data_IF_523459154998
#
_entry.id   IF_523459154998
#
_cell.length_a   1.000
_cell.length_b   1.000
_cell.length_c   1.000
_cell.angle_alpha   90.00
_cell.angle_beta   90.00
_cell.angle_gamma   90.00
#
_symmetry.space_group_name_H-M   'P 1'
#
loop_
_entity.id
_entity.type
_entity.pdbx_description
1 polymer ?
#
# COMPACT_ATOMS: atom_id res chain seq x y z
N UNK A 1 -17.06 -42.57 19.00
CA UNK A 1 -16.51 -41.25 19.20
C UNK A 1 -15.61 -40.43 17.76
N UNK A 2 -16.46 -39.63 17.54
CA UNK A 2 -16.25 -38.79 15.84
C UNK A 2 -15.71 -38.27 16.34
N UNK A 3 -14.19 -37.38 16.72
CA UNK A 3 -13.33 -36.49 16.85
C UNK A 3 -13.76 -35.84 15.38
N UNK A 4 -14.92 -34.73 15.59
CA UNK A 4 -15.56 -33.58 14.42
C UNK A 4 -14.13 -32.54 15.04
N UNK A 5 -13.29 -32.38 13.93
CA UNK A 5 -12.37 -31.22 13.56
C UNK A 5 -12.69 -30.42 12.99
N UNK A 6 -13.29 -29.35 13.58
CA UNK A 6 -13.82 -28.14 13.53
C UNK A 6 -12.41 -27.29 12.97
N UNK A 7 -12.25 -27.34 11.48
CA UNK A 7 -11.24 -26.71 10.49
C UNK A 7 -11.63 -25.20 10.99
N UNK A 8 -11.74 -24.60 12.07
CA UNK A 8 -11.62 -23.30 12.06
C UNK A 8 -10.46 -22.40 10.44
N UNK A 9 -11.02 -22.22 9.65
CA UNK A 9 -10.69 -21.30 9.03
C UNK A 9 -10.13 -19.81 9.45
N UNK A 10 -9.02 -20.08 10.08
CA UNK A 10 -8.23 -18.89 10.51
C UNK A 10 -8.53 -18.01 9.64
N UNK A 11 -9.30 -16.73 9.29
CA UNK A 11 -9.30 -16.23 8.02
C UNK A 11 -8.29 -15.30 8.55
N UNK A 12 -7.35 -15.04 7.05
CA UNK A 12 -5.81 -14.72 6.95
C UNK A 12 -5.67 -13.47 7.49
N UNK A 13 -5.17 -12.52 8.58
CA UNK A 13 -4.69 -11.75 9.31
C UNK A 13 -4.49 -10.77 7.98
N UNK A 14 -5.10 -9.33 7.83
CA UNK A 14 -5.28 -8.73 6.97
C UNK A 14 -4.80 -6.78 7.61
N UNK A 15 -4.20 -6.03 7.28
CA UNK A 15 -4.65 -4.68 7.34
C UNK A 15 -4.60 -3.67 6.10
N UNK A 16 -5.07 -2.47 6.16
CA UNK A 16 -5.93 -1.78 5.26
C UNK A 16 -4.84 -0.77 5.34
N UNK A 17 -5.07 0.13 4.27
CA UNK A 17 -4.59 2.08 3.99
C UNK A 17 -5.22 2.01 3.09
N UNK A 18 -6.67 2.69 3.36
CA UNK A 18 -7.18 3.24 1.65
C UNK A 18 -6.87 4.87 2.36
N UNK A 19 -6.54 5.43 1.01
CA UNK A 19 -6.67 6.66 0.40
C UNK A 19 -7.96 7.36 -0.55
N UNK A 20 -8.45 8.04 0.73
CA UNK A 20 -9.70 8.58 0.06
C UNK A 20 -9.53 10.30 -0.39
N UNK A 21 -7.96 11.09 0.49
CA UNK A 21 -8.25 12.50 -0.15
C UNK A 21 -7.58 13.00 -1.27
N UNK A 22 -6.30 13.21 -1.65
CA UNK A 22 -6.14 13.48 -2.50
C UNK A 22 -5.89 12.58 -3.57
N UNK A 23 -5.71 11.08 -3.08
CA UNK A 23 -5.63 10.04 -3.63
C UNK A 23 -6.83 9.47 -3.53
N UNK A 24 -7.67 8.62 -4.55
CA UNK A 24 -8.79 7.24 -4.25
C UNK A 24 -7.77 6.19 -4.57
N UNK A 25 -7.60 5.03 -3.81
CA UNK A 25 -6.88 3.43 -3.93
C UNK A 25 -7.17 3.15 -2.47
N UNK A 26 -6.41 1.97 -2.24
CA UNK A 26 -5.62 1.56 -1.25
C UNK A 26 -4.39 0.50 -1.28
N UNK A 27 -4.13 0.40 -0.09
CA UNK A 27 -2.85 -0.72 -0.01
C UNK A 27 -3.80 -1.96 1.11
N UNK A 28 -3.46 -3.14 0.73
CA UNK A 28 -3.91 -4.56 1.94
C UNK A 28 -2.68 -4.97 2.28
N UNK A 29 -2.29 -5.43 3.41
CA UNK A 29 -1.44 -6.12 3.62
C UNK A 29 -1.82 -7.32 4.31
N UNK A 30 -1.14 -8.41 3.83
CA UNK A 30 -1.84 -10.22 3.93
C UNK A 30 -0.82 -10.75 4.41
N UNK A 31 -1.05 -10.98 5.88
CA UNK A 31 0.02 -11.89 6.42
C UNK A 31 0.47 -12.94 5.81
N UNK A 32 1.36 -13.20 5.71
CA UNK A 32 1.99 -14.77 5.40
C UNK A 32 2.67 -15.89 6.49
N UNK A 33 3.89 -14.96 7.34
CA UNK A 33 4.23 -15.49 8.43
C UNK A 33 5.05 -14.35 9.16
N UNK A 34 5.29 -14.12 10.56
CA UNK A 34 6.30 -13.34 10.91
C UNK A 34 6.99 -12.42 10.77
N UNK A 35 7.69 -12.61 9.41
CA UNK A 35 8.66 -11.96 8.93
C UNK A 35 8.03 -11.48 7.52
N UNK A 36 7.50 -12.01 7.17
CA UNK A 36 6.75 -11.88 5.62
C UNK A 36 5.22 -11.21 5.43
N UNK A 37 4.92 -10.63 4.65
CA UNK A 37 3.42 -9.62 4.28
C UNK A 37 4.26 -9.70 2.84
N UNK A 38 2.37 -9.98 2.17
CA UNK A 38 2.09 -10.06 0.83
C UNK A 38 1.33 -8.16 0.98
N UNK A 39 2.11 -7.45 0.33
CA UNK A 39 1.27 -5.95 0.19
C UNK A 39 1.02 -5.67 -1.24
N UNK A 40 -0.62 -5.54 -1.59
CA UNK A 40 -1.28 -5.45 -2.66
C UNK A 40 -1.73 -3.98 -2.72
N UNK A 41 -1.34 -3.07 -4.11
CA UNK A 41 -1.92 -1.97 -4.17
C UNK A 41 -2.55 -1.90 -5.37
N UNK A 42 -3.83 -1.19 -5.08
CA UNK A 42 -4.67 -0.50 -6.21
C UNK A 42 -5.05 1.33 -5.93
N UNK A 43 -4.84 1.60 -6.84
CA UNK A 43 -4.69 3.12 -6.83
C UNK A 43 -5.86 3.53 -8.16
N UNK A 44 -6.92 4.44 -8.28
CA UNK A 44 -7.96 5.06 -9.13
C UNK A 44 -7.68 6.30 -9.81
N UNK A 45 -7.22 7.27 -8.72
CA UNK A 45 -7.16 8.82 -9.18
C UNK A 45 -6.07 9.23 -8.38
N UNK A 46 -5.68 10.58 -8.82
CA UNK A 46 -5.09 11.62 -7.50
C UNK A 46 -4.03 11.71 -8.18
N UNK A 47 -3.18 11.33 -9.13
CA UNK A 47 -1.83 11.66 -9.94
C UNK A 47 -1.85 12.72 -10.12
N UNK A 48 -1.04 13.42 -10.60
CA UNK A 48 -0.81 14.31 -11.78
C UNK A 48 -1.06 13.86 -13.31
N UNK A 49 -2.40 14.76 -13.67
CA UNK A 49 -2.33 14.10 -15.10
C UNK A 49 -3.76 13.01 -15.10
N UNK A 50 -4.16 12.69 -13.77
CA UNK A 50 -5.23 11.82 -13.00
C UNK A 50 -6.58 12.66 -12.77
N UNK A 51 -7.49 13.26 -14.28
CA UNK A 51 -8.84 13.45 -13.98
C UNK A 51 -9.93 12.16 -14.10
N UNK A 52 -10.27 11.99 -13.12
CA UNK A 52 -11.24 10.59 -13.01
C UNK A 52 -10.65 9.33 -13.97
N UNK A 53 -9.25 8.79 -13.40
CA UNK A 53 -9.21 7.31 -13.96
C UNK A 53 -8.80 7.36 -15.33
N UNK A 54 -8.57 8.62 -16.16
CA UNK A 54 -8.99 8.44 -17.79
C UNK A 54 -7.52 8.38 -18.17
N UNK A 55 -6.63 9.36 -17.56
CA UNK A 55 -5.57 9.44 -18.10
C UNK A 55 -4.27 9.69 -17.20
N UNK A 56 -2.93 9.49 -16.94
CA UNK A 56 -2.43 10.04 -16.31
C UNK A 56 -0.73 10.45 -17.39
N UNK A 57 -0.01 11.10 -16.19
CA UNK A 57 1.36 11.83 -17.24
C UNK A 57 2.20 11.09 -16.22
N UNK A 58 3.18 10.09 -17.26
CA UNK A 58 4.05 9.68 -16.22
C UNK A 58 4.99 10.82 -15.85
N UNK A 59 5.40 10.83 -14.29
CA UNK A 59 6.51 11.48 -13.20
C UNK A 59 7.46 11.20 -13.78
N UNK A 60 8.42 11.84 -14.23
CA UNK A 60 9.67 11.55 -14.41
C UNK A 60 10.78 11.33 -13.35
N UNK A 61 9.90 11.63 -11.90
CA UNK A 61 11.02 11.04 -10.94
C UNK A 61 10.21 10.25 -9.91
N UNK A 62 8.97 9.44 -10.90
CA UNK A 62 7.85 8.27 -9.83
C UNK A 62 7.33 9.08 -8.93
N UNK A 63 6.09 8.16 -8.07
CA UNK A 63 5.95 8.01 -6.91
C UNK A 63 6.49 7.00 -5.97
N UNK A 64 6.67 7.71 -4.50
CA UNK A 64 7.27 7.09 -3.88
C UNK A 64 6.18 6.59 -2.74
N UNK A 65 6.01 5.26 -2.04
CA UNK A 65 5.40 4.53 -1.73
C UNK A 65 5.92 3.74 -0.19
N UNK A 66 5.84 4.83 1.06
CA UNK A 66 6.67 4.43 2.43
C UNK A 66 5.55 4.29 3.44
N UNK A 67 6.14 3.31 4.03
CA UNK A 67 5.84 2.85 6.31
C UNK A 67 6.13 4.27 6.04
N UNK A 68 5.75 5.33 7.20
CA UNK A 68 6.13 6.36 8.28
C UNK A 68 5.47 6.48 9.49
N UNK A 69 6.66 6.41 10.68
CA UNK A 69 5.52 6.76 12.04
C UNK A 69 4.71 8.12 11.95
N UNK A 70 4.72 9.18 10.96
CA UNK A 70 4.27 10.27 11.43
C UNK A 70 4.09 11.13 9.41
N UNK A 71 2.43 11.07 9.17
CA UNK A 71 2.56 11.33 8.07
C UNK A 71 2.98 12.44 7.30
N UNK A 72 3.29 13.96 8.12
CA UNK A 72 3.35 14.48 7.24
C UNK A 72 5.18 15.41 7.67
N UNK A 73 5.65 14.86 8.62
CA UNK A 73 7.53 14.97 9.29
C UNK A 73 7.84 13.68 8.27
N UNK A 74 9.01 14.30 8.40
CA UNK A 74 10.46 13.43 7.98
C UNK A 74 10.38 11.54 9.07
N UNK A 75 9.80 10.57 8.75
CA UNK A 75 9.66 9.56 9.66
C UNK A 75 9.57 8.25 8.89
N UNK A 76 10.26 8.13 7.81
CA UNK A 76 10.59 7.10 6.58
C UNK A 76 10.98 6.01 7.65
N UNK A 77 10.65 4.80 7.30
CA UNK A 77 11.65 3.92 8.19
C UNK A 77 11.74 2.82 6.54
N UNK A 78 13.28 3.14 6.48
CA UNK A 78 13.68 2.36 5.77
C UNK A 78 13.30 0.91 5.00
N UNK A 79 13.53 -0.06 6.19
CA UNK A 79 13.33 -0.81 5.74
C UNK A 79 11.79 -2.07 5.47
N UNK A 80 11.00 -0.75 5.65
CA UNK A 80 9.77 -0.86 5.05
C UNK A 80 9.31 -0.09 4.06
N UNK A 81 10.21 0.29 2.93
CA UNK A 81 10.33 1.15 1.83
C UNK A 81 9.61 0.03 0.35
N UNK A 82 8.02 0.77 -0.31
CA UNK A 82 7.46 -0.26 -0.56
C UNK A 82 8.09 0.21 -2.18
N UNK A 83 8.60 1.49 -2.37
CA UNK A 83 8.99 1.82 -3.55
C UNK A 83 9.00 1.55 -4.68
N UNK A 84 10.70 0.34 -3.64
CA UNK A 84 11.79 -0.59 -4.88
C UNK A 84 11.02 -1.60 -5.98
N UNK A 85 9.74 -2.23 -4.59
CA UNK A 85 9.24 -2.52 -5.31
C UNK A 85 7.63 -3.09 -6.30
N UNK A 86 7.15 -1.91 -5.38
CA UNK A 86 5.62 -1.79 -5.94
C UNK A 86 6.27 -0.63 -7.02
N UNK A 87 6.66 -0.93 -7.70
CA UNK A 87 6.95 0.00 -9.35
C UNK A 87 5.56 0.28 -9.95
N UNK A 88 4.83 1.45 -9.88
CA UNK A 88 4.05 1.82 -10.48
C UNK A 88 3.54 1.29 -12.11
N UNK A 89 3.71 0.23 -12.69
CA UNK A 89 3.08 0.30 -14.34
C UNK A 89 1.60 0.64 -14.19
N UNK A 90 1.49 1.67 -14.85
CA UNK A 90 0.08 2.64 -14.67
C UNK A 90 -0.49 1.58 -15.68
N UNK A 91 -2.15 1.82 -15.89
CA UNK A 91 -2.50 1.27 -17.22
C UNK A 91 -3.24 2.35 -18.14
N UNK A 92 -3.34 2.54 -18.74
CA UNK A 92 -4.33 3.44 -19.83
C UNK A 92 -5.24 3.70 -19.29
N UNK A 93 -6.28 2.93 -18.61
CA UNK A 93 -7.42 3.34 -18.03
C UNK A 93 -7.70 3.38 -16.50
N UNK A 94 -6.30 4.56 -16.89
CA UNK A 94 -5.74 5.44 -15.11
C UNK A 94 -6.56 4.98 -14.09
N UNK A 95 -6.38 3.64 -13.69
CA UNK A 95 -5.84 2.78 -12.94
C UNK A 95 -4.62 2.42 -12.72
N UNK A 96 -4.50 1.83 -11.64
CA UNK A 96 -2.99 1.24 -11.39
C UNK A 96 -3.52 -0.49 -11.67
N UNK A 97 -2.65 -0.98 -12.30
CA UNK A 97 -3.25 -2.58 -12.29
C UNK A 97 -2.73 -3.10 -10.75
N UNK A 98 -3.48 -3.86 -10.57
CA UNK A 98 -3.17 -4.65 -9.22
C UNK A 98 -2.00 -4.93 -9.22
N UNK A 99 -1.22 -4.42 -8.11
CA UNK A 99 0.56 -4.99 -7.99
C UNK A 99 0.53 -5.79 -6.41
N UNK A 100 1.35 -6.69 -6.66
CA UNK A 100 1.44 -7.71 -5.69
C UNK A 100 2.80 -7.72 -5.57
N UNK A 101 3.05 -7.88 -4.12
CA UNK A 101 4.77 -8.48 -3.68
C UNK A 101 5.16 -8.64 -2.47
N UNK A 102 5.97 -9.74 -2.41
CA UNK A 102 6.15 -10.20 -1.09
C UNK A 102 7.34 -8.93 -0.52
N UNK A 103 7.05 -8.04 0.91
CA UNK A 103 7.96 -8.10 1.52
C UNK A 103 8.45 -8.42 3.04
N UNK A 104 9.77 -7.87 2.98
CA UNK A 104 10.17 -8.61 4.60
C UNK A 104 9.64 -7.79 5.80
N UNK A 105 8.59 -7.73 6.56
CA UNK A 105 8.06 -7.65 7.47
C UNK A 105 7.12 -8.00 8.32
N UNK A 106 6.32 -8.03 9.07
CA UNK A 106 5.14 -8.59 9.52
C UNK A 106 4.28 -7.74 10.08
N UNK A 107 2.76 -8.11 10.13
CA UNK A 107 1.66 -6.73 10.17
C UNK A 107 2.41 -6.46 11.46
N UNK A 108 2.27 -7.00 12.64
CA UNK A 108 2.69 -6.13 13.80
C UNK A 108 3.33 -5.07 14.06
N UNK A 109 4.39 -5.33 13.05
CA UNK A 109 5.87 -4.34 12.68
C UNK A 109 5.18 -2.86 12.03
N UNK A 110 4.15 -2.86 11.37
CA UNK A 110 3.37 -1.66 10.42
C UNK A 110 1.98 -1.42 11.10
N UNK A 111 1.38 -2.19 11.91
CA UNK A 111 -0.12 -1.64 12.45
C UNK A 111 -0.03 -0.33 13.20
N UNK A 112 -0.90 0.96 13.29
CA UNK A 112 -0.95 1.98 13.83
C UNK A 112 0.11 2.99 13.19
N UNK A 113 0.89 2.49 11.89
CA UNK A 113 1.68 3.00 11.20
C UNK A 113 0.54 4.15 10.00
N UNK A 114 1.37 4.50 9.10
CA UNK A 114 1.03 5.43 8.27
C UNK A 114 1.52 4.96 6.75
N UNK A 115 0.81 4.30 5.78
CA UNK A 115 1.36 4.42 4.46
C UNK A 115 0.89 6.14 3.76
N UNK A 116 2.26 6.33 3.20
CA UNK A 116 2.44 8.09 2.48
C UNK A 116 2.74 7.83 0.98
N UNK A 117 1.99 8.75 0.31
CA UNK A 117 2.63 8.62 -0.96
C UNK A 117 3.31 9.51 -1.04
N UNK A 118 4.22 9.97 -1.87
CA UNK A 118 5.12 11.07 -1.98
C UNK A 118 5.15 11.44 -3.39
N UNK A 119 5.77 12.46 -4.03
CA UNK A 119 6.34 12.64 -4.98
C UNK A 119 7.69 13.89 -5.09
N UNK A 120 8.64 13.71 -5.86
CA UNK A 120 9.48 15.19 -5.48
C UNK A 120 9.87 15.78 -3.91
N UNK A 121 9.83 14.75 -3.25
CA UNK A 121 10.09 15.22 -1.29
C UNK A 121 8.96 16.13 -1.01
N UNK A 122 7.63 16.16 -1.75
CA UNK A 122 6.58 16.48 -1.35
C UNK A 122 5.72 15.55 -0.89
N UNK A 123 5.09 15.29 0.40
CA UNK A 123 3.75 14.42 0.58
C UNK A 123 2.58 14.76 -0.29
N UNK A 124 2.05 13.42 -1.00
CA UNK A 124 1.04 14.03 -1.82
C UNK A 124 -0.38 13.57 -0.47
N UNK A 125 -0.33 12.28 -0.51
CA UNK A 125 -1.54 11.43 0.57
C UNK A 125 -0.81 10.47 1.39
N UNK A 126 -1.66 10.17 2.38
CA UNK A 126 -1.30 9.37 3.40
C UNK A 126 -2.47 8.82 4.18
N UNK A 127 -2.67 7.34 4.56
CA UNK A 127 -3.44 6.39 4.75
C UNK A 127 -2.91 5.82 6.29
N UNK A 128 -3.85 5.34 7.77
CA UNK A 128 -3.49 4.83 8.60
C UNK A 128 -3.61 3.60 8.28
N UNK A 129 -2.59 2.78 8.87
CA UNK A 129 -2.57 1.25 8.72
C UNK A 129 -3.50 0.08 9.50
N UNK A 130 -4.41 -0.58 9.48
CA UNK A 130 -5.91 -0.30 10.87
C UNK A 130 -6.38 -2.31 9.93
#
# INVERSE_FOLDING_TARGET
MTRSSSLDKHKPKVLHAKFNNAISGYLKFIYINDKKTLVIGQFCSGFEGSSNCSKIIPSPNGYKIRIVRRPQCPSFIPRFDLSHRLRYKITPSGGTSEMKCDFKFGLDDIKGLFAQVSQNRKVIDFAPIK
#
